data_IF_934317215673
#
_entry.id   IF_934317215673
#
_cell.length_a   1.000
_cell.length_b   1.000
_cell.length_c   1.000
_cell.angle_alpha   90.00
_cell.angle_beta   90.00
_cell.angle_gamma   90.00
#
_symmetry.space_group_name_H-M   'P 1'
#
loop_
_entity.id
_entity.type
_entity.pdbx_description
1 polymer ?
#
# COMPACT_ATOMS: atom_id res chain seq x y z
N UNK A 1 -42.87 -16.13 -12.88
CA UNK A 1 -41.91 -16.37 -13.16
C UNK A 1 -40.73 -15.29 -12.44
N UNK A 2 -40.20 -15.61 -11.34
CA UNK A 2 -39.18 -14.99 -10.62
C UNK A 2 -38.49 -15.04 -11.72
N UNK A 3 -37.59 -13.43 -11.74
CA UNK A 3 -36.12 -13.26 -12.65
C UNK A 3 -34.79 -14.26 -12.10
N UNK A 4 -35.31 -15.25 -11.27
CA UNK A 4 -33.73 -16.05 -11.19
C UNK A 4 -34.75 -17.34 -11.20
N UNK A 5 -35.99 -17.50 -11.67
CA UNK A 5 -36.12 -19.33 -11.48
C UNK A 5 -36.71 -19.92 -10.43
N UNK A 6 -37.00 -18.99 -9.44
CA UNK A 6 -36.79 -20.01 -7.53
C UNK A 6 -37.60 -20.82 -7.60
N UNK A 7 -38.62 -21.41 -8.39
CA UNK A 7 -39.82 -22.42 -8.11
C UNK A 7 -39.14 -23.85 -8.03
N UNK A 8 -38.18 -24.42 -7.56
CA UNK A 8 -37.21 -25.67 -7.35
C UNK A 8 -35.42 -25.36 -6.71
N UNK A 9 -35.43 -26.49 -6.16
CA UNK A 9 -33.80 -26.39 -5.65
C UNK A 9 -32.83 -25.93 -6.88
N UNK A 10 -32.17 -25.25 -6.32
CA UNK A 10 -30.92 -24.16 -6.60
C UNK A 10 -29.97 -25.31 -6.74
N UNK A 11 -29.29 -25.45 -7.67
CA UNK A 11 -27.70 -26.13 -8.08
C UNK A 11 -26.64 -25.03 -7.48
N UNK A 12 -25.56 -25.98 -6.71
CA UNK A 12 -24.92 -25.55 -5.67
C UNK A 12 -24.54 -23.88 -6.84
N UNK A 13 -24.18 -23.80 -8.04
CA UNK A 13 -23.62 -22.44 -8.73
C UNK A 13 -24.92 -21.54 -8.39
N UNK A 14 -26.17 -22.08 -9.05
CA UNK A 14 -27.06 -21.08 -8.63
C UNK A 14 -26.99 -20.89 -7.60
N UNK A 15 -27.28 -21.01 -6.43
CA UNK A 15 -27.14 -21.03 -4.86
C UNK A 15 -26.04 -19.93 -4.96
N UNK A 16 -24.89 -20.00 -4.98
CA UNK A 16 -23.53 -19.34 -4.65
C UNK A 16 -23.98 -18.09 -5.40
N UNK A 17 -24.62 -18.39 -6.70
CA UNK A 17 -24.69 -16.70 -7.62
C UNK A 17 -25.53 -15.88 -6.79
N UNK A 18 -26.92 -16.36 -6.41
CA UNK A 18 -27.82 -15.59 -6.09
C UNK A 18 -27.24 -15.24 -4.44
N UNK A 19 -26.82 -16.41 -3.81
CA UNK A 19 -25.79 -15.23 -2.98
C UNK A 19 -25.18 -14.54 -2.57
N UNK A 20 -24.26 -14.49 -3.95
CA UNK A 20 -23.30 -13.38 -3.76
C UNK A 20 -24.27 -12.02 -4.87
N UNK A 21 -25.01 -12.10 -5.41
CA UNK A 21 -25.70 -11.00 -6.10
C UNK A 21 -26.87 -10.16 -5.26
N UNK A 22 -27.40 -11.60 -3.88
CA UNK A 22 -27.92 -10.47 -2.99
C UNK A 22 -26.91 -9.62 -1.57
N UNK A 23 -25.97 -10.30 -1.38
CA UNK A 23 -25.05 -9.40 -0.62
C UNK A 23 -24.96 -7.85 -0.93
N UNK A 24 -25.00 -7.46 0.32
CA UNK A 24 -24.87 -5.79 0.49
C UNK A 24 -23.45 -5.61 0.76
N UNK A 25 -22.58 -4.43 0.75
CA UNK A 25 -21.37 -4.25 0.91
C UNK A 25 -21.81 -3.70 3.05
N UNK A 26 -21.11 -4.22 3.59
CA UNK A 26 -21.19 -3.66 5.12
C UNK A 26 -20.69 -2.18 5.19
N UNK A 27 -21.26 -1.48 6.11
CA UNK A 27 -20.68 -0.05 6.59
C UNK A 27 -18.99 0.00 6.33
N UNK A 28 -18.38 0.49 6.37
CA UNK A 28 -17.22 1.18 6.46
C UNK A 28 -16.66 0.77 8.11
N UNK A 29 -16.25 1.12 8.68
CA UNK A 29 -15.57 1.40 10.46
C UNK A 29 -14.15 1.68 10.18
N UNK A 30 -13.86 2.53 11.37
CA UNK A 30 -12.30 3.18 11.32
C UNK A 30 -11.36 1.96 12.35
N UNK A 31 -10.41 1.64 12.04
CA UNK A 31 -9.30 0.66 13.33
C UNK A 31 -8.47 0.94 13.08
N UNK A 32 -7.85 0.56 14.14
CA UNK A 32 -6.40 0.81 14.38
C UNK A 32 -5.64 -0.25 13.61
N UNK A 33 -4.68 -0.06 12.87
CA UNK A 33 -3.67 -0.82 12.44
C UNK A 33 -3.32 -2.34 13.26
N UNK A 34 -3.28 -2.68 14.44
CA UNK A 34 -3.50 -3.20 15.18
C UNK A 34 -4.71 -4.43 15.02
N UNK A 35 -5.68 -3.36 14.77
CA UNK A 35 -7.23 -4.57 14.90
C UNK A 35 -7.68 -4.65 13.40
N UNK A 36 -7.33 -3.80 12.04
CA UNK A 36 -7.38 -3.87 10.68
C UNK A 36 -6.61 -5.21 9.91
N UNK A 37 -5.92 -6.33 10.74
CA UNK A 37 -5.67 -7.60 10.09
C UNK A 37 -6.92 -8.40 10.01
N UNK A 38 -6.81 -8.76 8.50
CA UNK A 38 -7.81 -9.86 7.57
C UNK A 38 -9.00 -8.80 7.59
N UNK A 39 -8.96 -7.03 7.08
CA UNK A 39 -9.69 -6.46 7.04
C UNK A 39 -9.68 -6.33 5.30
N UNK A 40 -10.66 -5.32 4.61
CA UNK A 40 -10.41 -4.92 3.34
C UNK A 40 -10.51 -3.18 3.31
N UNK A 41 -10.06 -3.43 2.75
CA UNK A 41 -9.38 -1.74 2.78
C UNK A 41 -10.91 -1.07 2.19
N UNK A 42 -11.67 -0.04 2.38
CA UNK A 42 -12.75 0.73 2.34
C UNK A 42 -12.43 1.75 1.22
N UNK A 43 -11.24 2.34 1.09
CA UNK A 43 -10.69 3.68 0.11
C UNK A 43 -9.34 2.99 0.43
N UNK A 44 -8.30 3.78 -1.40
CA UNK A 44 -7.33 3.69 -1.04
C UNK A 44 -6.27 4.28 0.17
N UNK A 45 -5.22 3.64 0.32
CA UNK A 45 -4.51 4.52 1.42
C UNK A 45 -3.39 5.36 0.43
N UNK A 46 -3.18 6.55 0.59
CA UNK A 46 -2.75 7.68 0.00
C UNK A 46 -1.60 7.75 0.83
N UNK A 47 -0.17 7.78 0.57
CA UNK A 47 0.88 8.60 0.32
C UNK A 47 0.68 10.13 0.82
N UNK A 48 1.38 10.74 1.63
CA UNK A 48 0.87 12.05 2.13
C UNK A 48 2.45 12.66 1.92
N UNK A 49 3.50 11.86 1.93
CA UNK A 49 4.71 12.55 2.08
C UNK A 49 5.55 11.44 1.18
N UNK A 50 6.50 12.00 0.14
CA UNK A 50 7.89 11.18 -0.36
C UNK A 50 8.29 10.10 0.30
N UNK A 51 8.41 9.16 -0.05
CA UNK A 51 9.28 8.07 0.35
C UNK A 51 10.08 6.93 -0.74
N UNK A 52 11.60 7.49 -0.25
CA UNK A 52 12.24 8.05 0.52
C UNK A 52 12.16 9.90 0.43
N UNK A 53 12.00 10.66 1.77
CA UNK A 53 11.75 11.98 1.65
C UNK A 53 12.93 12.81 0.96
N UNK A 54 14.12 12.30 0.65
CA UNK A 54 15.39 12.99 0.35
C UNK A 54 16.12 11.81 -0.44
N UNK A 55 17.12 12.65 -0.73
CA UNK A 55 18.00 11.44 -1.50
C UNK A 55 18.91 11.00 -1.09
N UNK A 56 19.48 9.87 -0.72
CA UNK A 56 19.55 8.93 0.39
C UNK A 56 20.86 7.96 0.02
N UNK A 57 22.10 7.37 0.97
CA UNK A 57 22.85 6.61 0.08
C UNK A 57 22.17 5.06 0.47
N UNK A 58 21.95 4.44 -0.43
CA UNK A 58 22.01 2.70 -0.15
C UNK A 58 22.49 2.25 0.58
N UNK A 59 23.97 2.78 0.58
CA UNK A 59 25.11 1.59 1.33
C UNK A 59 26.06 2.77 1.67
N UNK A 60 26.60 1.96 2.87
CA UNK A 60 27.67 2.82 3.32
C UNK A 60 29.18 2.93 2.31
N UNK A 61 29.41 4.04 2.19
CA UNK A 61 30.82 4.66 1.00
C UNK A 61 30.95 5.83 1.14
N UNK A 62 31.43 6.10 0.09
CA UNK A 62 31.47 7.76 -0.49
C UNK A 62 30.81 8.14 -1.49
N UNK A 63 30.14 9.24 -1.61
CA UNK A 63 29.38 9.59 -2.73
C UNK A 63 30.44 10.21 -3.61
N UNK A 64 31.06 10.15 -5.05
CA UNK A 64 31.97 10.86 -5.76
C UNK A 64 31.45 11.12 -6.71
N UNK A 65 31.90 12.29 -7.87
CA UNK A 65 31.41 13.12 -8.99
C UNK A 65 32.39 12.89 -10.19
N UNK A 66 32.64 13.20 -11.49
CA UNK A 66 33.16 12.88 -12.47
C UNK A 66 34.43 11.95 -12.29
N UNK A 67 35.35 12.01 -13.28
CA UNK A 67 36.06 11.00 -13.80
C UNK A 67 37.16 10.76 -12.60
N UNK A 68 37.79 9.17 -12.47
CA UNK A 68 38.81 8.85 -11.75
C UNK A 68 40.24 9.47 -11.90
N UNK A 69 41.37 9.06 -10.90
CA UNK A 69 40.64 8.26 -9.66
C UNK A 69 40.32 9.11 -8.36
N UNK A 70 39.61 8.72 -7.54
CA UNK A 70 39.08 9.59 -6.63
C UNK A 70 39.81 9.42 -5.50
N UNK A 71 40.36 10.68 -4.68
CA UNK A 71 41.37 9.88 -3.78
C UNK A 71 40.22 10.66 -2.52
N UNK A 72 40.57 9.92 -1.46
CA UNK A 72 39.77 10.69 0.27
C UNK A 72 40.54 11.74 0.61
N UNK A 73 39.88 13.01 0.32
CA UNK A 73 40.33 14.17 1.15
C UNK A 73 40.19 14.20 2.32
N UNK A 74 40.45 14.78 3.58
CA UNK A 74 40.49 14.61 5.12
C UNK A 74 39.13 15.85 5.46
N UNK A 75 38.94 16.43 4.77
CA UNK A 75 38.19 16.81 4.88
C UNK A 75 36.56 17.08 5.46
N UNK A 76 36.62 17.26 7.01
CA UNK A 76 34.96 16.98 7.81
C UNK A 76 34.55 17.92 7.21
N UNK A 77 33.23 17.67 7.49
CA UNK A 77 31.79 18.80 6.69
C UNK A 77 32.36 20.55 6.85
N UNK A 78 32.01 21.47 6.04
CA UNK A 78 31.86 22.93 6.31
C UNK A 78 30.92 22.86 7.81
N UNK A 79 30.99 23.44 8.60
CA UNK A 79 29.92 24.03 9.73
C UNK A 79 29.38 25.33 9.39
N UNK A 80 28.28 25.84 8.69
CA UNK A 80 27.72 26.90 8.78
C UNK A 80 28.34 28.01 9.71
N UNK A 81 28.99 28.93 9.44
CA UNK A 81 29.68 30.30 10.07
C UNK A 81 27.90 30.84 11.05
N UNK A 82 27.72 30.42 11.92
CA UNK A 82 26.93 31.69 13.21
C UNK A 82 25.99 32.64 12.34
#
# INVERSE_FOLDING_TARGET
MSTYGLDGVLTWTQAHQVASSCAQQLPSTYARLDEAAGGILAQPILTILDDPAFDSAAINGYAVCGEGPWQLTDEVPLRPSR
#
